data_IF_774585605662
#
_entry.id   IF_774585605662
#
_cell.length_a   1.000
_cell.length_b   1.000
_cell.length_c   1.000
_cell.angle_alpha   90.00
_cell.angle_beta   90.00
_cell.angle_gamma   90.00
#
_symmetry.space_group_name_H-M   'P 1'
#
loop_
_entity.id
_entity.type
_entity.pdbx_description
1 polymer ?
#
# COMPACT_ATOMS: atom_id res chain seq x y z
N UNK A 1 5.86 26.26 14.12
CA UNK A 1 5.14 25.62 12.82
C UNK A 1 4.54 24.01 13.07
N UNK A 2 3.25 23.66 13.50
CA UNK A 2 3.30 22.34 13.97
C UNK A 2 3.26 21.73 12.46
N UNK A 3 4.18 20.33 12.53
CA UNK A 3 4.07 19.57 11.05
C UNK A 3 2.97 18.01 11.97
N UNK A 4 2.61 17.90 10.19
CA UNK A 4 1.21 16.97 10.68
C UNK A 4 1.83 15.61 10.83
N UNK A 5 1.57 14.77 11.52
CA UNK A 5 2.31 13.39 11.60
C UNK A 5 1.53 12.45 11.09
N UNK A 6 0.44 12.49 11.63
CA UNK A 6 -0.66 11.51 11.51
C UNK A 6 -2.24 12.22 10.93
N UNK A 7 -1.94 11.55 9.53
CA UNK A 7 -3.76 11.94 8.63
C UNK A 7 -4.76 10.58 8.75
N UNK A 8 -6.10 10.88 9.17
CA UNK A 8 -6.96 10.00 8.91
C UNK A 8 -8.31 10.74 8.25
N UNK A 9 -8.75 9.67 7.20
CA UNK A 9 -9.62 9.87 6.83
C UNK A 9 -10.86 8.90 6.91
N UNK A 10 -10.60 7.72 8.00
CA UNK A 10 -11.56 6.50 7.85
C UNK A 10 -12.84 6.77 7.85
N UNK A 11 -13.35 5.89 6.99
CA UNK A 11 -14.56 5.95 6.58
C UNK A 11 -15.53 7.37 6.17
N UNK A 12 -14.94 8.34 5.38
CA UNK A 12 -14.96 8.85 4.40
C UNK A 12 -15.78 8.59 3.09
N UNK A 13 -16.86 8.01 3.07
CA UNK A 13 -16.69 7.12 1.82
C UNK A 13 -17.47 7.88 1.00
N UNK A 14 -17.55 9.35 1.32
CA UNK A 14 -17.85 10.20 -0.12
C UNK A 14 -16.71 11.05 -0.46
N UNK A 15 -15.59 10.73 0.01
CA UNK A 15 -14.70 11.55 -0.11
C UNK A 15 -14.40 10.75 -1.63
N UNK A 16 -13.90 11.41 -3.05
CA UNK A 16 -13.70 11.00 -3.82
C UNK A 16 -11.81 11.38 -4.32
N UNK A 17 -11.25 12.73 -3.66
CA UNK A 17 -9.83 12.68 -3.98
C UNK A 17 -9.46 13.24 -2.65
N UNK A 18 -8.09 13.34 -2.35
CA UNK A 18 -7.23 13.74 -1.09
C UNK A 18 -6.15 14.63 -2.12
N UNK A 19 -6.33 16.38 -1.37
CA UNK A 19 -5.97 16.70 -1.73
C UNK A 19 -3.99 16.80 -1.31
N UNK A 20 -3.28 17.32 -2.75
CA UNK A 20 -2.33 17.38 -2.34
C UNK A 20 -0.98 17.27 -0.93
N UNK A 21 -0.83 16.21 -0.45
CA UNK A 21 -0.15 16.28 0.58
C UNK A 21 1.14 16.59 0.64
N UNK A 22 2.05 17.27 0.98
CA UNK A 22 3.14 17.77 0.86
C UNK A 22 4.01 18.29 1.78
N UNK A 23 3.80 17.07 3.11
CA UNK A 23 4.06 17.52 4.42
C UNK A 23 4.91 16.07 4.32
N UNK A 24 5.69 15.98 5.63
CA UNK A 24 6.42 14.73 5.90
C UNK A 24 5.50 13.96 7.10
N UNK A 25 4.14 13.36 6.29
CA UNK A 25 3.62 12.47 7.53
C UNK A 25 4.03 11.12 7.58
N UNK A 26 3.77 10.26 8.70
CA UNK A 26 4.38 9.20 8.98
C UNK A 26 2.99 8.05 8.96
N UNK A 27 2.09 8.77 9.02
CA UNK A 27 1.07 7.92 8.44
C UNK A 27 -0.35 8.16 7.87
N UNK A 28 -0.66 7.46 7.42
CA UNK A 28 -2.16 7.82 6.74
C UNK A 28 -3.08 6.17 6.75
N UNK A 29 -4.38 7.02 7.42
CA UNK A 29 -5.47 5.83 7.61
C UNK A 29 -6.46 6.26 6.53
N UNK A 30 -7.04 5.64 5.36
CA UNK A 30 -8.14 6.46 4.26
C UNK A 30 -8.92 5.17 4.52
N UNK A 31 -8.97 3.80 5.60
CA UNK A 31 -9.54 2.74 5.07
C UNK A 31 -11.10 3.18 5.30
N UNK A 32 -11.56 2.16 4.45
CA UNK A 32 -13.50 2.68 3.90
C UNK A 32 -13.88 3.80 3.55
N UNK A 33 -12.81 4.25 3.00
CA UNK A 33 -13.23 5.65 2.09
C UNK A 33 -13.65 4.80 0.63
N UNK A 34 -14.65 4.19 0.40
CA UNK A 34 -15.38 3.74 -0.68
C UNK A 34 -15.46 4.34 -2.18
N UNK A 35 -15.72 5.63 -1.96
CA UNK A 35 -15.95 6.19 -3.02
C UNK A 35 -14.45 7.07 -3.27
N UNK A 36 -13.24 6.43 -2.95
CA UNK A 36 -12.16 7.47 -3.07
C UNK A 36 -11.33 6.95 -4.57
N UNK A 37 -11.36 7.94 -5.43
CA UNK A 37 -10.35 7.90 -6.63
C UNK A 37 -9.45 7.60 -6.70
N UNK A 38 -8.66 8.77 -6.06
CA UNK A 38 -7.56 9.17 -6.50
C UNK A 38 -6.44 9.98 -5.33
N UNK A 39 -5.63 10.01 -5.24
CA UNK A 39 -4.55 10.50 -4.22
C UNK A 39 -3.40 11.23 -4.45
N UNK A 40 -3.50 12.52 -4.47
CA UNK A 40 -2.03 13.52 -4.62
C UNK A 40 -1.33 13.58 -3.39
N UNK A 41 -0.45 12.69 -3.55
CA UNK A 41 0.81 12.83 -2.24
C UNK A 41 2.17 12.51 -2.67
N UNK A 42 2.88 13.20 -2.04
CA UNK A 42 4.61 12.90 -2.52
C UNK A 42 4.90 12.69 -0.86
N UNK A 43 5.28 11.16 -0.70
CA UNK A 43 6.02 10.87 0.47
C UNK A 43 7.48 10.91 0.60
N UNK A 44 7.67 11.91 0.98
CA UNK A 44 8.96 12.00 1.11
C UNK A 44 9.64 11.57 2.15
N UNK A 45 9.11 10.62 2.92
CA UNK A 45 9.63 9.79 4.15
C UNK A 45 9.55 8.09 3.76
N UNK A 46 10.68 7.82 3.90
CA UNK A 46 10.82 6.22 4.06
C UNK A 46 10.25 5.36 5.12
N UNK A 47 9.64 6.16 5.71
CA UNK A 47 9.01 5.99 6.94
C UNK A 47 7.64 5.26 7.50
N UNK A 48 6.91 5.71 5.68
CA UNK A 48 5.59 6.34 6.18
C UNK A 48 4.73 4.78 6.46
N UNK A 49 3.60 4.78 6.56
CA UNK A 49 2.44 3.46 6.99
C UNK A 49 1.21 4.21 6.05
N UNK A 50 0.74 3.21 5.21
CA UNK A 50 -0.18 3.88 4.64
C UNK A 50 -1.66 2.32 5.08
N UNK A 51 -2.40 2.92 5.08
CA UNK A 51 -3.87 2.36 5.15
C UNK A 51 -5.28 2.67 3.92
N UNK A 52 -5.32 1.97 3.11
CA UNK A 52 -6.06 1.71 2.17
C UNK A 52 -7.38 0.65 1.88
N UNK A 53 -7.53 -0.06 2.89
CA UNK A 53 -8.39 -1.11 3.12
C UNK A 53 -9.79 -0.55 2.59
N UNK A 54 -10.46 -1.46 1.74
CA UNK A 54 -11.83 -1.07 1.35
C UNK A 54 -11.71 0.11 0.07
N UNK A 55 -10.95 0.56 -0.19
CA UNK A 55 -11.03 1.71 -1.63
C UNK A 55 -11.04 1.07 -2.76
N UNK A 56 -12.10 0.29 -2.73
CA UNK A 56 -11.85 -0.36 -4.16
C UNK A 56 -12.20 0.82 -5.30
N UNK A 57 -12.54 1.72 -5.44
CA UNK A 57 -12.52 3.00 -6.58
C UNK A 57 -11.17 3.57 -6.56
N UNK A 58 -10.08 3.11 -6.04
CA UNK A 58 -9.04 3.78 -5.64
C UNK A 58 -7.71 3.33 -7.51
N UNK A 59 -7.97 4.56 -8.32
CA UNK A 59 -7.25 4.42 -9.30
C UNK A 59 -5.90 3.46 -9.57
N UNK A 60 -5.34 3.03 -11.01
CA UNK A 60 -4.13 2.55 -10.84
C UNK A 60 -3.37 3.66 -10.11
N UNK A 61 -2.78 4.78 -11.05
CA UNK A 61 -2.05 5.84 -10.70
C UNK A 61 -1.73 6.01 -9.03
N UNK A 62 -2.56 6.13 -8.29
CA UNK A 62 -2.93 6.04 -7.05
C UNK A 62 -2.46 4.74 -6.12
N UNK A 63 -3.03 3.78 -6.24
CA UNK A 63 -2.09 2.21 -6.03
C UNK A 63 -0.79 2.27 -6.60
N UNK A 64 -0.04 2.60 -7.88
CA UNK A 64 0.80 2.66 -8.08
C UNK A 64 2.24 3.01 -7.26
N UNK A 65 1.58 4.81 -6.89
CA UNK A 65 2.26 5.61 -5.82
C UNK A 65 2.20 5.23 -4.35
N UNK A 66 1.46 4.56 -3.88
CA UNK A 66 1.40 3.51 -2.93
C UNK A 66 2.52 2.71 -2.56
N UNK A 67 2.39 1.76 -3.73
CA UNK A 67 2.95 0.46 -3.87
C UNK A 67 4.97 1.28 -3.87
N UNK A 68 5.17 2.36 -4.87
CA UNK A 68 6.50 3.10 -4.98
C UNK A 68 6.79 3.27 -3.71
N UNK A 69 6.04 4.40 -3.00
CA UNK A 69 6.56 4.98 -1.97
C UNK A 69 6.64 4.21 -0.56
N UNK A 70 5.92 2.85 -0.14
CA UNK A 70 5.32 2.24 0.69
C UNK A 70 7.07 1.89 1.53
N UNK A 71 7.39 2.20 1.45
CA UNK A 71 8.67 1.93 1.95
C UNK A 71 9.09 0.77 3.50
N UNK A 72 7.76 1.36 4.42
CA UNK A 72 7.73 0.43 5.45
C UNK A 72 6.36 -0.24 5.67
N UNK A 73 5.12 -0.11 5.31
CA UNK A 73 3.95 -0.94 5.46
C UNK A 73 2.94 0.23 4.88
N UNK A 74 2.31 -0.73 3.62
CA UNK A 74 1.00 -0.68 2.69
C UNK A 74 0.09 -1.46 3.03
N UNK A 75 -1.50 -1.08 3.20
CA UNK A 75 -2.51 -1.64 3.11
C UNK A 75 -3.39 -1.55 1.35
N UNK A 76 -2.64 -2.32 1.14
CA UNK A 76 -3.68 -1.89 -0.55
C UNK A 76 -5.16 -1.84 -0.25
N UNK A 77 -6.23 -1.53 -1.44
CA UNK A 77 -7.34 -2.02 -2.13
C UNK A 77 -7.34 -3.12 -1.77
N UNK A 78 -8.53 -4.32 -1.62
CA UNK A 78 -8.81 -5.42 -1.75
C UNK A 78 -8.89 -5.42 -3.38
N UNK A 79 -9.65 -6.88 -3.48
CA UNK A 79 -9.64 -7.17 -5.04
C UNK A 79 -8.78 -8.18 -5.71
N UNK A 80 -7.54 -7.44 -6.54
CA UNK A 80 -6.78 -8.34 -7.20
C UNK A 80 -5.63 -8.47 -6.49
N UNK A 81 -4.49 -9.20 -6.59
CA UNK A 81 -3.15 -9.10 -6.41
C UNK A 81 -2.38 -8.12 -7.31
N UNK A 82 -1.69 -7.09 -7.59
CA UNK A 82 -1.21 -6.24 -8.05
C UNK A 82 -0.26 -6.68 -8.62
N UNK A 83 -0.13 -7.06 -10.43
CA UNK A 83 0.73 -7.22 -11.48
C UNK A 83 2.82 -7.63 -10.90
N UNK A 84 2.67 -6.28 -9.59
CA UNK A 84 4.59 -6.63 -9.83
C UNK A 84 4.64 -8.03 -8.77
N UNK A 85 3.47 -8.23 -8.28
CA UNK A 85 3.86 -9.87 -7.17
C UNK A 85 3.92 -10.88 -8.22
N UNK A 86 5.50 -11.70 -8.37
CA UNK A 86 6.05 -12.52 -9.04
C UNK A 86 5.55 -13.68 -8.69
N UNK A 87 5.28 -13.94 -7.59
CA UNK A 87 4.64 -15.39 -7.13
C UNK A 87 3.22 -14.90 -6.19
N UNK A 88 2.16 -15.71 -7.15
CA UNK A 88 0.52 -15.26 -6.62
C UNK A 88 -0.06 -16.49 -6.30
N UNK A 89 -1.20 -17.30 -6.04
CA UNK A 89 -2.03 -18.19 -5.80
C UNK A 89 -3.41 -17.33 -6.62
N UNK A 90 -3.78 -18.20 -7.42
CA UNK A 90 -5.00 -18.04 -8.48
C UNK A 90 -6.24 -18.59 -7.66
N UNK A 91 -6.13 -19.29 -6.11
CA UNK A 91 -7.90 -19.68 -5.79
C UNK A 91 -7.39 -19.56 -4.04
N UNK A 92 -8.06 -20.03 -3.47
CA UNK A 92 -8.32 -20.00 -1.87
C UNK A 92 -6.88 -20.93 -0.95
N UNK A 93 -6.48 -21.74 -2.18
CA UNK A 93 -5.22 -22.24 -1.64
C UNK A 93 -4.30 -21.41 -1.08
N UNK A 94 -2.97 -21.93 -0.36
CA UNK A 94 -1.90 -21.33 -0.04
C UNK A 94 -0.95 -21.08 -1.49
N UNK A 95 -0.22 -19.85 -0.77
CA UNK A 95 0.99 -19.84 -1.88
C UNK A 95 2.12 -20.76 -1.61
N UNK A 96 2.42 -21.49 -2.49
CA UNK A 96 3.87 -22.20 -2.42
C UNK A 96 4.99 -22.05 -3.69
N UNK A 97 6.21 -21.74 -2.65
CA UNK A 97 7.04 -21.01 -3.70
C UNK A 97 8.13 -22.41 -3.50
N UNK A 98 8.59 -22.68 -4.67
CA UNK A 98 10.02 -23.33 -4.55
C UNK A 98 11.41 -23.11 -4.30
N UNK A 99 12.00 -23.86 -3.33
CA UNK A 99 13.24 -23.20 -3.52
C UNK A 99 14.59 -24.23 -3.68
N UNK A 100 15.27 -23.50 -5.01
CA UNK A 100 16.04 -24.19 -5.40
C UNK A 100 17.72 -24.11 -4.87
N UNK A 101 17.38 -23.44 -4.11
CA UNK A 101 19.55 -23.85 -3.24
C UNK A 101 19.07 -24.19 -1.86
N UNK A 102 20.23 -25.17 -1.95
CA UNK A 102 20.37 -26.18 -0.72
C UNK A 102 22.19 -26.32 -0.23
N UNK A 103 22.49 -26.05 1.05
CA UNK A 103 21.29 -25.91 2.25
C UNK A 103 20.18 -24.91 2.20
N UNK A 104 19.28 -25.29 2.43
CA UNK A 104 18.25 -24.10 2.63
C UNK A 104 18.37 -23.14 4.10
N UNK A 105 18.97 -21.72 3.60
CA UNK A 105 18.89 -21.05 4.21
C UNK A 105 18.51 -20.57 5.96
N UNK A 106 18.87 -20.60 7.01
CA UNK A 106 18.14 -20.18 8.12
C UNK A 106 17.22 -19.12 8.04
N UNK A 107 16.93 -18.65 7.40
CA UNK A 107 15.88 -17.00 6.97
C UNK A 107 15.48 -16.71 5.90
N UNK A 108 14.69 -16.72 5.14
CA UNK A 108 13.80 -16.06 3.87
C UNK A 108 13.47 -14.42 3.93
N UNK A 109 14.14 -13.77 2.80
CA UNK A 109 12.65 -12.35 3.05
C UNK A 109 11.82 -12.77 1.78
N UNK A 110 11.02 -12.63 1.46
CA UNK A 110 10.28 -12.42 0.10
C UNK A 110 10.48 -10.68 0.11
N UNK A 111 11.07 -10.74 -1.29
CA UNK A 111 10.44 -8.69 -1.53
C UNK A 111 9.31 -8.89 -1.95
N UNK A 112 8.64 -8.18 -1.55
CA UNK A 112 6.74 -7.86 -2.01
C UNK A 112 6.67 -6.40 -2.86
N UNK A 113 7.63 -5.75 -2.44
CA UNK A 113 7.76 -4.40 -3.57
C UNK A 113 9.17 -3.90 -3.62
N UNK A 114 9.64 -3.40 -4.78
CA UNK A 114 10.94 -2.54 -4.96
C UNK A 114 10.52 -1.01 -3.77
N UNK A 115 11.38 -1.00 -2.48
CA UNK A 115 11.96 -0.17 -1.81
C UNK A 115 13.25 0.67 -1.74
#
# INVERSE_FOLDING_TARGET
>A
MSRLKAFSLKGCRKLVSVPPILEYIDFIDASDCESLEMIECSFRNQFVWLKFANCFKLNQEARDLIIQNSCRYAVLPGGQVPPHFTHRATGAGPLTIKLNEKPLPISMKFKVSDC
#
